data_IF_111838447469
#
_entry.id   IF_111838447469
#
_cell.length_a   1.000
_cell.length_b   1.000
_cell.length_c   1.000
_cell.angle_alpha   90.00
_cell.angle_beta   90.00
_cell.angle_gamma   90.00
#
_symmetry.space_group_name_H-M   'P 1'
#
loop_
_entity.id
_entity.type
_entity.pdbx_description
1 polymer ?
#
# COMPACT_ATOMS: atom_id res chain seq x y z
N UNK A 1 -0.62 -7.78 7.24
CA UNK A 1 -1.59 -7.42 7.61
C UNK A 1 -3.21 -7.45 7.53
N UNK A 2 -3.44 -8.89 7.30
CA UNK A 2 -4.32 -9.48 6.97
C UNK A 2 -5.27 -9.75 8.37
N UNK A 3 -4.70 -10.55 9.14
CA UNK A 3 -5.19 -10.84 10.67
C UNK A 3 -5.96 -9.86 11.23
N UNK A 4 -5.18 -8.66 11.03
CA UNK A 4 -6.21 -7.75 11.79
C UNK A 4 -7.42 -7.02 11.35
N UNK A 5 -7.37 -6.87 10.11
CA UNK A 5 -8.23 -6.39 8.93
C UNK A 5 -9.09 -7.50 9.18
N UNK A 6 -9.03 -8.94 9.11
CA UNK A 6 -9.84 -10.12 9.43
C UNK A 6 -11.04 -9.94 10.41
N UNK A 7 -9.96 -9.70 11.70
CA UNK A 7 -10.53 -9.82 12.64
C UNK A 7 -11.79 -8.33 13.38
N UNK A 8 -10.82 -7.24 12.84
CA UNK A 8 -11.74 -5.79 12.72
C UNK A 8 -12.84 -6.14 12.04
N UNK A 9 -13.02 -6.42 10.88
CA UNK A 9 -14.17 -6.90 9.93
C UNK A 9 -15.16 -7.15 10.87
N UNK A 10 -14.65 -8.54 10.97
CA UNK A 10 -15.84 -9.69 11.61
C UNK A 10 -16.61 -9.22 13.22
N UNK A 11 -15.74 -8.66 13.81
CA UNK A 11 -15.72 -7.80 15.25
C UNK A 11 -16.44 -6.35 14.61
N UNK A 12 -16.89 -6.14 13.44
CA UNK A 12 -17.73 -4.60 13.12
C UNK A 12 -17.24 -3.43 13.77
N UNK A 13 -15.41 -3.52 14.28
CA UNK A 13 -14.68 -2.41 14.13
C UNK A 13 -14.04 -1.52 13.31
N UNK A 14 -14.60 -2.32 12.15
CA UNK A 14 -14.05 -1.46 11.15
C UNK A 14 -14.99 -2.08 9.83
N UNK A 15 -15.37 -0.75 8.70
CA UNK A 15 -16.09 -1.01 7.80
C UNK A 15 -15.31 -1.79 6.74
N UNK A 16 -15.79 -1.65 5.54
CA UNK A 16 -14.94 -2.50 4.13
C UNK A 16 -14.74 -0.76 3.64
N UNK A 17 -15.70 0.16 3.84
CA UNK A 17 -15.42 1.56 2.99
C UNK A 17 -14.40 2.64 4.02
N UNK A 18 -14.32 2.05 5.02
CA UNK A 18 -13.34 2.75 6.71
C UNK A 18 -12.34 2.02 6.26
N UNK A 19 -12.17 0.60 6.05
CA UNK A 19 -10.55 0.26 5.51
C UNK A 19 -9.95 0.74 4.28
N UNK A 20 -11.05 1.03 3.24
CA UNK A 20 -10.70 1.47 1.75
C UNK A 20 -9.94 3.01 2.21
N UNK A 21 -10.61 3.88 2.55
CA UNK A 21 -10.22 5.39 3.19
C UNK A 21 -8.87 5.65 3.73
N UNK A 22 -8.93 4.50 4.95
CA UNK A 22 -7.35 4.52 5.57
C UNK A 22 -6.31 3.54 4.60
N UNK A 23 -6.79 2.68 3.96
CA UNK A 23 -5.96 2.44 2.97
C UNK A 23 -5.07 3.40 2.13
N UNK A 24 -6.47 4.71 1.39
CA UNK A 24 -6.04 5.36 0.67
C UNK A 24 -5.44 6.46 1.45
N UNK A 25 -5.93 6.87 2.49
CA UNK A 25 -4.54 8.06 3.37
C UNK A 25 -3.43 7.60 3.51
N UNK A 26 -3.19 6.08 3.32
CA UNK A 26 -1.66 5.27 3.76
C UNK A 26 -0.87 5.62 2.26
N UNK A 27 -1.50 5.29 1.25
CA UNK A 27 -1.18 5.48 -0.15
C UNK A 27 -0.55 7.03 -0.45
N UNK A 28 -1.87 7.91 0.23
CA UNK A 28 -1.41 9.30 0.29
C UNK A 28 0.05 10.05 0.48
N UNK A 29 -0.07 8.94 2.29
CA UNK A 29 1.20 9.53 2.78
C UNK A 29 2.42 8.77 2.45
N UNK A 30 2.84 7.72 2.05
CA UNK A 30 3.67 7.04 1.18
C UNK A 30 4.58 8.30 -0.09
N UNK A 31 3.35 8.62 -0.67
CA UNK A 31 3.57 9.72 -1.73
C UNK A 31 4.07 11.13 -1.56
N UNK A 32 4.19 11.84 0.27
CA UNK A 32 4.49 12.53 0.82
C UNK A 32 5.85 12.32 1.44
N UNK A 33 6.97 11.36 1.72
CA UNK A 33 8.16 10.67 1.63
C UNK A 33 9.06 11.77 1.14
N UNK A 34 10.20 12.15 1.33
CA UNK A 34 11.02 12.51 0.26
C UNK A 34 12.52 12.08 0.86
N UNK A 35 13.14 12.12 -0.20
CA UNK A 35 14.64 11.80 -0.36
C UNK A 35 15.27 12.91 -0.74
N UNK A 36 16.27 13.42 0.18
CA UNK A 36 16.89 14.62 -0.26
C UNK A 36 18.30 14.19 -1.04
N UNK A 37 18.85 14.73 -2.34
CA UNK A 37 19.93 14.35 -2.65
C UNK A 37 20.63 15.16 -3.23
N UNK A 38 21.81 15.15 -3.56
CA UNK A 38 22.72 16.53 -4.32
C UNK A 38 22.75 16.49 -5.39
N UNK A 39 22.95 17.57 -6.08
CA UNK A 39 22.75 17.61 -7.60
C UNK A 39 23.01 16.55 -8.27
N UNK A 40 24.08 16.13 -8.04
CA UNK A 40 24.85 14.27 -8.79
C UNK A 40 23.46 13.73 -8.76
N UNK A 41 23.15 13.27 -7.40
CA UNK A 41 22.47 12.65 -6.93
C UNK A 41 21.22 12.43 -7.98
N UNK A 42 20.84 13.69 -7.68
CA UNK A 42 19.16 14.17 -8.55
C UNK A 42 19.02 13.54 -9.56
N UNK A 43 20.46 13.80 -10.43
CA UNK A 43 20.67 13.64 -11.81
C UNK A 43 20.07 11.92 -12.37
N UNK A 44 20.92 11.03 -11.17
CA UNK A 44 20.59 9.45 -11.14
C UNK A 44 19.63 8.81 -10.78
N UNK A 45 18.87 9.56 -9.79
CA UNK A 45 17.86 9.19 -9.18
C UNK A 45 16.74 10.46 -9.24
N UNK A 46 16.35 10.55 -10.39
CA UNK A 46 15.41 11.35 -11.25
C UNK A 46 13.64 11.12 -10.36
N UNK A 47 13.28 12.21 -9.99
CA UNK A 47 11.99 12.02 -9.99
C UNK A 47 11.47 11.78 -8.46
N UNK A 48 12.01 12.77 -7.46
CA UNK A 48 11.70 12.52 -6.39
C UNK A 48 11.34 11.30 -5.85
N UNK A 49 11.92 10.14 -5.80
CA UNK A 49 11.73 9.04 -5.60
C UNK A 49 12.28 8.37 -3.71
N UNK A 50 10.99 8.10 -3.10
CA UNK A 50 11.48 7.51 -2.12
C UNK A 50 11.74 5.92 -1.81
N UNK A 51 11.37 5.24 -3.15
CA UNK A 51 11.52 3.95 -3.32
C UNK A 51 10.79 3.00 -2.41
N UNK A 52 9.42 3.63 -2.44
CA UNK A 52 8.82 2.22 -1.22
C UNK A 52 8.22 1.45 -2.66
N UNK A 53 8.06 0.34 -1.53
CA UNK A 53 7.58 -0.86 -2.80
C UNK A 53 6.57 -1.68 -1.82
N UNK A 54 5.24 -1.79 -2.12
CA UNK A 54 4.36 -2.80 -1.43
C UNK A 54 3.89 -3.95 -2.47
N UNK A 55 4.07 -5.01 -1.89
CA UNK A 55 3.51 -6.13 -2.62
C UNK A 55 2.08 -6.83 -2.13
N UNK A 56 1.50 -6.96 -3.03
CA UNK A 56 0.41 -7.89 -2.33
C UNK A 56 0.39 -9.44 -2.80
N UNK A 57 -0.35 -10.24 -2.79
CA UNK A 57 -0.41 -11.63 -3.36
C UNK A 57 0.54 -12.12 -2.89
N UNK A 58 0.69 -13.55 -4.09
CA UNK A 58 1.71 -14.45 -4.30
C UNK A 58 1.44 -15.65 -3.95
N UNK A 59 2.63 -16.41 -2.87
CA UNK A 59 1.98 -17.95 -2.25
C UNK A 59 2.44 -17.62 -0.76
N UNK A 60 1.72 -18.84 -0.21
CA UNK A 60 2.00 -19.10 1.40
C UNK A 60 3.14 -19.48 1.59
N UNK A 61 3.61 -19.68 2.76
CA UNK A 61 4.45 -20.57 3.12
C UNK A 61 4.32 -21.43 3.39
N UNK A 62 2.90 -22.71 3.27
CA UNK A 62 2.67 -23.61 3.07
C UNK A 62 2.42 -24.29 1.85
N UNK A 63 2.56 -23.11 0.38
CA UNK A 63 2.59 -23.57 -0.79
C UNK A 63 0.59 -22.98 -1.21
N UNK A 64 0.69 -22.76 -1.99
CA UNK A 64 -1.22 -22.56 -2.26
C UNK A 64 -0.43 -20.69 -2.76
N UNK A 65 -2.18 -20.35 -3.13
CA UNK A 65 -2.50 -18.81 -3.51
C UNK A 65 -2.26 -17.97 -1.82
N UNK A 66 -1.62 -16.57 -2.10
CA UNK A 66 -1.38 -15.86 -0.70
C UNK A 66 -2.84 -14.83 -1.27
N UNK A 67 -3.23 -14.89 -2.64
CA UNK A 67 -4.49 -13.73 -2.43
C UNK A 67 -5.74 -13.54 -1.18
N UNK A 68 -6.25 -12.11 -1.38
CA UNK A 68 -7.23 -12.28 -0.07
C UNK A 68 -7.60 -10.97 -0.09
N UNK A 69 -8.81 -11.06 0.74
CA UNK A 69 -9.87 -9.61 0.42
C UNK A 69 -9.03 -8.32 0.96
N UNK A 70 -7.94 -8.00 1.60
CA UNK A 70 -6.86 -7.01 1.36
C UNK A 70 -5.83 -6.83 0.45
N UNK A 71 -5.69 -8.09 -0.16
CA UNK A 71 -5.14 -7.74 -1.98
C UNK A 71 -5.81 -6.92 -2.42
N UNK A 72 -7.34 -7.20 -2.98
CA UNK A 72 -7.98 -6.51 -3.67
C UNK A 72 -8.41 -4.88 -3.29
N UNK A 73 -8.33 -4.71 -1.82
CA UNK A 73 -8.90 -3.41 -1.27
C UNK A 73 -7.58 -2.63 -1.39
N UNK A 74 -6.30 -3.18 -1.50
CA UNK A 74 -5.05 -2.16 -1.66
C UNK A 74 -5.17 -2.11 -3.63
N UNK A 75 -5.51 -2.85 -4.00
CA UNK A 75 -5.19 -2.80 -5.46
C UNK A 75 -6.50 -1.02 -5.89
N UNK A 76 -7.59 -1.44 -4.69
CA UNK A 76 -8.70 -0.60 -5.82
C UNK A 76 -8.19 0.74 -4.60
N UNK A 77 -7.38 0.61 -3.77
CA UNK A 77 -6.88 2.09 -3.10
C UNK A 77 -6.02 2.64 -4.22
N UNK A 78 -4.91 2.36 -4.90
CA UNK A 78 -3.57 2.67 -5.68
C UNK A 78 -4.60 2.86 -6.73
N UNK A 79 -5.55 2.19 -7.95
CA UNK A 79 -6.15 2.74 -8.67
C UNK A 79 -7.49 4.00 -8.24
N UNK A 80 -7.68 4.06 -7.39
CA UNK A 80 -8.68 5.31 -7.00
C UNK A 80 -7.65 6.74 -6.68
N UNK A 81 -6.80 6.53 -5.65
CA UNK A 81 -6.16 7.36 -5.57
C UNK A 81 -4.80 7.84 -6.04
N UNK A 82 -4.52 7.19 -7.25
CA UNK A 82 -3.44 7.75 -8.47
C UNK A 82 -2.43 8.45 -8.51
N UNK A 83 -1.44 8.62 -6.98
CA UNK A 83 -0.40 8.96 -6.57
C UNK A 83 0.91 8.05 -7.33
N UNK A 84 1.72 8.66 -7.02
CA UNK A 84 3.40 8.23 -7.55
C UNK A 84 3.76 7.07 -6.66
N UNK A 85 3.63 7.00 -5.39
CA UNK A 85 4.07 6.00 -4.19
C UNK A 85 3.03 5.37 -3.47
N UNK A 86 2.79 4.25 -3.15
CA UNK A 86 3.93 3.11 -3.41
C UNK A 86 3.04 2.67 -4.42
#
# INVERSE_FOLDING_TARGET
>A
CYPMFEADIREGRLTHEGALELMQAFIIKCAELMWMSSELGAKYFAGYQPFINLTVGGQKRSGGDACNDLTYLIMDAVRFVKVYQP
#
